data_IF_168209481456
#
_entry.id   IF_168209481456
#
_cell.length_a   1.000
_cell.length_b   1.000
_cell.length_c   1.000
_cell.angle_alpha   90.00
_cell.angle_beta   90.00
_cell.angle_gamma   90.00
#
_symmetry.space_group_name_H-M   'P 1'
#
loop_
_entity.id
_entity.type
_entity.pdbx_description
1 polymer ?
#
# COMPACT_ATOMS: atom_id res chain seq x y z
N UNK A 1 18.60 13.83 4.86
CA UNK A 1 17.22 14.07 5.31
C UNK A 1 16.71 12.64 5.08
N UNK A 2 15.75 12.08 6.10
CA UNK A 2 15.29 10.99 5.90
C UNK A 2 13.94 10.69 4.82
N UNK A 3 14.10 10.10 3.48
CA UNK A 3 13.21 10.24 2.77
C UNK A 3 11.77 8.31 3.25
N UNK A 4 10.90 8.70 2.88
CA UNK A 4 9.59 7.91 3.48
C UNK A 4 8.64 7.63 2.21
N UNK A 5 8.62 6.63 1.63
CA UNK A 5 7.84 6.70 0.52
C UNK A 5 6.22 5.78 1.59
N UNK A 6 5.04 6.33 0.86
CA UNK A 6 3.73 5.82 1.43
C UNK A 6 3.31 5.15 0.17
N UNK A 7 2.79 3.74 0.65
CA UNK A 7 2.43 2.97 -0.88
C UNK A 7 0.66 2.46 -0.55
N UNK A 8 -0.36 3.19 -1.01
CA UNK A 8 -1.65 3.89 -0.67
C UNK A 8 -2.40 2.32 -1.32
N UNK A 9 -3.13 1.50 -0.98
CA UNK A 9 -4.27 0.66 -1.05
C UNK A 9 -4.66 0.22 -0.63
N UNK A 10 -6.34 -0.36 -1.16
CA UNK A 10 -7.05 -1.32 -0.37
C UNK A 10 -6.54 -2.50 0.09
N UNK A 11 -5.51 -3.23 -0.47
CA UNK A 11 -4.60 -4.73 -0.11
C UNK A 11 -5.62 -5.87 0.25
N UNK A 12 -6.56 -5.84 -0.86
CA UNK A 12 -7.45 -6.88 -0.60
C UNK A 12 -7.46 -8.09 -1.46
N UNK A 13 -6.46 -8.71 -1.16
CA UNK A 13 -5.28 -8.91 -0.91
C UNK A 13 -4.27 -8.44 -1.17
N UNK A 14 -3.23 -8.64 -0.24
CA UNK A 14 -2.09 -7.99 -0.52
C UNK A 14 -1.21 -9.20 -1.50
N UNK A 15 -0.11 -8.65 -2.42
CA UNK A 15 0.62 -10.23 -3.49
C UNK A 15 1.56 -9.43 -3.91
N UNK A 16 2.52 -10.20 -4.50
CA UNK A 16 3.79 -9.45 -5.14
C UNK A 16 3.65 -8.47 -6.05
N UNK A 17 3.14 -8.48 -7.16
CA UNK A 17 2.65 -6.90 -7.42
C UNK A 17 2.78 -5.99 -6.57
N UNK A 18 2.64 -5.84 -5.48
CA UNK A 18 2.30 -5.04 -5.05
C UNK A 18 3.49 -4.53 -3.97
N UNK A 19 4.08 -5.92 -3.39
CA UNK A 19 5.72 -5.96 -3.08
C UNK A 19 6.98 -5.96 -4.13
N UNK A 20 6.80 -6.15 -5.32
CA UNK A 20 7.42 -5.75 -6.77
C UNK A 20 7.73 -4.19 -6.56
N UNK A 21 6.57 -3.50 -6.95
CA UNK A 21 6.52 -2.59 -6.83
C UNK A 21 6.71 -1.23 -5.60
N UNK A 22 6.73 -1.97 -4.61
CA UNK A 22 7.33 -1.02 -3.02
C UNK A 22 8.86 -0.91 -2.91
N UNK A 23 9.19 -1.99 -3.73
CA UNK A 23 10.93 -2.58 -3.61
C UNK A 23 11.06 -1.61 -4.44
N UNK A 24 10.75 -1.72 -5.71
CA UNK A 24 11.64 -1.09 -6.75
C UNK A 24 11.88 -0.09 -6.06
N UNK A 25 10.52 0.89 -5.81
CA UNK A 25 10.35 2.55 -5.71
C UNK A 25 11.70 2.87 -4.58
N UNK A 26 11.51 2.11 -3.20
CA UNK A 26 12.18 2.12 -2.08
C UNK A 26 13.93 1.70 -2.66
N UNK A 27 14.51 1.16 -3.41
CA UNK A 27 15.53 0.73 -3.51
C UNK A 27 16.12 1.97 -4.94
N UNK A 28 15.01 2.12 -5.87
CA UNK A 28 15.07 3.61 -6.93
C UNK A 28 15.30 4.75 -6.28
N UNK A 29 14.25 5.08 -4.90
CA UNK A 29 14.32 6.42 -4.42
C UNK A 29 15.48 6.48 -3.94
N UNK A 30 15.93 5.38 -3.40
CA UNK A 30 17.48 5.38 -2.03
C UNK A 30 16.60 5.66 -0.94
N UNK A 31 15.25 4.87 -0.74
CA UNK A 31 14.27 5.46 0.82
C UNK A 31 14.96 4.51 2.44
N UNK A 32 14.70 5.46 3.06
CA UNK A 32 14.81 4.83 4.72
C UNK A 32 13.64 4.00 4.95
N UNK A 33 12.24 4.18 4.24
CA UNK A 33 11.43 3.44 4.87
C UNK A 33 10.41 3.23 3.44
N UNK A 34 9.38 2.39 3.41
CA UNK A 34 8.46 2.13 2.44
C UNK A 34 7.09 1.75 3.89
N UNK A 35 6.18 2.82 3.85
CA UNK A 35 4.64 2.26 4.55
C UNK A 35 3.42 2.16 3.80
N UNK A 36 3.25 0.67 3.73
CA UNK A 36 1.62 0.65 3.64
C UNK A 36 0.87 1.10 3.95
N UNK A 37 -0.18 1.74 3.38
CA UNK A 37 -0.97 2.72 4.22
C UNK A 37 -2.09 1.90 3.44
N UNK A 38 -3.08 1.12 4.24
CA UNK A 38 -4.12 0.56 3.61
C UNK A 38 -5.51 1.45 3.85
N UNK A 39 -6.38 1.16 2.63
CA UNK A 39 -7.28 2.61 2.54
C UNK A 39 -8.80 1.54 3.76
N UNK A 40 -9.13 2.62 4.29
CA UNK A 40 -10.03 2.52 5.22
C UNK A 40 -11.96 2.10 4.24
N UNK A 41 -12.15 2.74 3.47
CA UNK A 41 -13.26 2.90 2.33
C UNK A 41 -12.42 3.15 0.94
N UNK A 42 -12.11 3.17 -0.15
CA UNK A 42 -11.91 3.42 -1.31
C UNK A 42 -12.63 4.23 -1.85
N UNK A 43 -12.20 5.50 -2.57
CA UNK A 43 -13.19 6.51 -2.52
C UNK A 43 -13.76 6.49 -3.47
N UNK A 44 -13.27 5.86 -4.79
CA UNK A 44 -13.67 5.66 -5.98
C UNK A 44 -14.48 4.31 -6.18
N UNK A 45 -14.70 3.29 -5.28
CA UNK A 45 -15.66 2.22 -4.53
C UNK A 45 -16.35 1.98 -3.59
N UNK A 46 -17.48 3.35 -3.36
CA UNK A 46 -18.27 3.54 -2.07
C UNK A 46 -18.98 2.40 -1.63
N UNK A 47 -19.53 1.71 -2.89
CA UNK A 47 -20.28 0.53 -2.50
C UNK A 47 -19.77 -1.29 -2.57
N UNK A 48 -18.64 -0.76 -2.76
CA UNK A 48 -17.61 -2.33 -2.72
C UNK A 48 -17.65 -2.67 -1.29
N UNK A 49 -18.03 -3.84 -0.52
CA UNK A 49 -17.60 -4.93 0.56
C UNK A 49 -16.11 -4.80 0.05
N UNK A 50 -15.13 -4.47 1.44
CA UNK A 50 -14.08 -4.70 1.55
C UNK A 50 -14.00 -5.77 2.28
N UNK A 51 -12.36 -6.57 2.53
CA UNK A 51 -12.45 -7.18 3.35
C UNK A 51 -12.11 -6.72 5.10
N UNK A 52 -12.63 -7.08 6.06
CA UNK A 52 -12.84 -6.63 7.60
C UNK A 52 -11.07 -6.04 7.44
N UNK A 53 -10.67 -4.59 8.50
CA UNK A 53 -9.41 -4.17 8.53
C UNK A 53 -8.79 -5.33 9.43
N UNK A 54 -8.87 -6.25 10.31
CA UNK A 54 -8.16 -7.28 10.91
C UNK A 54 -7.42 -8.48 9.89
N UNK A 55 -8.01 -8.14 8.61
CA UNK A 55 -7.53 -9.26 7.76
C UNK A 55 -7.14 -8.71 6.19
N UNK A 56 -7.13 -7.49 6.73
CA UNK A 56 -5.95 -6.12 5.60
C UNK A 56 -4.85 -5.90 5.99
#
# INVERSE_FOLDING_TARGET
>A
MRRVGLMGGTFDPVHYGHLVVAEEVYSVLDLAEMLFVPAGQPPHKPNRIVTGVQHR
#
